data_IF_076323997694
#
_entry.id   IF_076323997694
#
_cell.length_a   1.000
_cell.length_b   1.000
_cell.length_c   1.000
_cell.angle_alpha   90.00
_cell.angle_beta   90.00
_cell.angle_gamma   90.00
#
_symmetry.space_group_name_H-M   'P 1'
#
loop_
_entity.id
_entity.type
_entity.pdbx_description
1 polymer ?
#
# COMPACT_ATOMS: atom_id res chain seq x y z
N UNK A 1 15.38 4.73 -9.05
CA UNK A 1 16.29 5.24 -8.24
C UNK A 1 16.75 6.47 -8.97
N UNK A 2 16.26 8.16 -7.98
CA UNK A 2 16.47 9.43 -8.77
C UNK A 2 17.90 9.53 -7.37
N UNK A 3 18.86 9.95 -8.15
CA UNK A 3 19.88 10.69 -7.94
C UNK A 3 20.36 12.13 -8.36
N UNK A 4 19.92 12.97 -7.05
CA UNK A 4 20.50 14.85 -7.52
C UNK A 4 21.99 14.57 -7.71
N UNK A 5 22.76 15.14 -8.32
CA UNK A 5 24.33 15.22 -8.06
C UNK A 5 24.45 17.11 -8.05
N UNK A 6 25.06 17.64 -7.05
CA UNK A 6 25.38 19.27 -7.44
C UNK A 6 26.91 19.37 -7.80
N UNK A 7 27.28 20.19 -8.62
CA UNK A 7 28.26 20.42 -9.51
C UNK A 7 29.64 20.60 -9.70
N UNK A 8 29.96 20.18 -7.78
CA UNK A 8 30.95 21.29 -7.18
C UNK A 8 32.32 20.09 -6.55
N UNK A 9 32.40 19.31 -7.27
CA UNK A 9 34.04 18.71 -6.34
C UNK A 9 34.29 17.50 -5.63
N UNK A 10 33.51 17.73 -4.31
CA UNK A 10 33.51 17.53 -2.83
C UNK A 10 33.04 15.91 -3.10
N UNK A 11 33.76 14.99 -2.00
CA UNK A 11 32.82 13.61 -2.32
C UNK A 11 31.67 13.91 -1.51
N UNK A 12 30.76 14.09 -2.29
CA UNK A 12 29.04 14.14 -1.77
C UNK A 12 28.58 12.89 -1.57
N UNK A 13 27.65 13.11 -0.40
CA UNK A 13 26.65 12.05 -0.49
C UNK A 13 25.52 12.20 -1.34
N UNK A 14 25.85 10.90 -1.64
CA UNK A 14 24.61 10.07 -2.66
C UNK A 14 22.69 9.94 -1.64
N UNK A 15 21.90 10.64 -2.10
CA UNK A 15 20.72 10.44 -1.58
C UNK A 15 20.24 9.72 -2.69
N UNK A 16 19.68 8.63 -2.33
CA UNK A 16 18.60 7.43 -2.70
C UNK A 16 16.74 7.58 -1.94
N UNK A 17 15.43 7.64 -2.55
CA UNK A 17 15.29 7.69 -2.43
C UNK A 17 14.45 5.78 -2.39
N UNK A 18 13.95 4.72 -1.29
CA UNK A 18 14.00 3.80 -1.26
C UNK A 18 12.45 3.27 -1.01
N UNK A 19 12.07 3.01 -1.62
CA UNK A 19 10.54 1.84 -1.42
C UNK A 19 10.64 0.96 -0.40
N UNK A 20 9.56 1.43 0.64
CA UNK A 20 9.55 0.44 1.50
C UNK A 20 9.04 -1.21 0.59
N UNK A 21 10.03 -2.47 1.46
CA UNK A 21 10.00 -3.65 1.12
C UNK A 21 11.02 -3.81 -0.41
N UNK A 22 11.47 -3.29 -0.70
CA UNK A 22 12.66 -3.52 -1.67
C UNK A 22 13.78 -3.86 -1.51
N UNK A 23 14.20 -4.39 -0.27
CA UNK A 23 15.46 -4.89 0.00
C UNK A 23 14.94 -5.95 1.16
N UNK A 24 15.67 -7.21 1.30
CA UNK A 24 15.20 -8.07 2.22
C UNK A 24 16.07 -7.75 3.73
N UNK A 25 15.12 -7.49 4.70
CA UNK A 25 15.88 -7.28 6.05
C UNK A 25 17.09 -8.63 6.51
N UNK A 26 17.96 -8.19 7.02
CA UNK A 26 18.85 -9.47 7.38
C UNK A 26 18.31 -9.28 9.04
N UNK A 27 18.11 -10.74 8.88
CA UNK A 27 17.47 -10.85 10.28
C UNK A 27 18.72 -11.58 11.53
N UNK A 28 18.82 -10.71 12.78
CA UNK A 28 20.03 -10.22 13.65
C UNK A 28 21.38 -10.22 12.69
N UNK A 29 22.41 -9.18 13.36
CA UNK A 29 23.82 -9.76 13.28
C UNK A 29 24.44 -9.59 14.89
N UNK A 30 25.61 -10.28 15.27
CA UNK A 30 25.93 -9.94 16.00
C UNK A 30 27.24 -8.91 16.17
N UNK A 31 27.01 -7.64 15.39
CA UNK A 31 27.84 -6.72 15.23
C UNK A 31 27.51 -5.28 16.41
N UNK A 32 28.61 -4.77 16.78
CA UNK A 32 28.76 -3.60 17.93
C UNK A 32 28.56 -2.38 17.25
N UNK A 33 27.42 -1.43 17.14
CA UNK A 33 28.04 -0.16 16.34
C UNK A 33 28.46 0.64 17.63
N UNK A 34 29.02 1.77 16.99
CA UNK A 34 29.59 2.78 18.23
C UNK A 34 27.85 3.91 18.11
N UNK A 35 27.56 4.19 19.36
CA UNK A 35 26.34 5.44 19.44
C UNK A 35 26.93 6.57 19.32
N UNK A 36 26.72 6.72 18.19
CA UNK A 36 26.85 8.65 18.60
C UNK A 36 25.81 9.70 18.50
N UNK A 37 26.34 10.36 19.91
CA UNK A 37 24.59 11.38 19.33
C UNK A 37 25.03 12.65 18.75
N UNK A 38 23.96 12.55 17.75
CA UNK A 38 23.86 13.75 16.97
C UNK A 38 23.62 15.06 17.45
N UNK A 39 23.51 15.94 17.19
CA UNK A 39 23.58 17.30 17.84
C UNK A 39 22.02 17.59 17.54
N UNK A 40 21.17 18.44 18.41
CA UNK A 40 20.06 19.05 18.13
C UNK A 40 19.63 19.31 16.70
N UNK A 41 18.44 19.03 16.32
CA UNK A 41 18.12 19.22 14.57
C UNK A 41 17.88 21.03 14.45
N UNK A 42 18.26 21.77 15.65
CA UNK A 42 18.28 23.30 15.90
C UNK A 42 16.81 23.88 15.10
N UNK A 43 16.69 25.22 14.90
CA UNK A 43 15.82 25.46 14.38
C UNK A 43 15.25 25.23 13.02
N UNK A 44 14.49 24.49 12.28
CA UNK A 44 14.24 23.98 10.92
C UNK A 44 12.93 25.11 10.79
N UNK A 45 13.30 25.76 9.24
CA UNK A 45 12.31 26.45 8.34
C UNK A 45 11.08 26.06 8.38
N UNK A 46 10.85 24.34 8.60
CA UNK A 46 9.38 24.06 9.11
C UNK A 46 8.72 24.13 10.47
N UNK A 47 9.70 25.02 11.05
CA UNK A 47 8.76 24.97 12.79
C UNK A 47 7.37 25.66 12.75
N UNK A 48 7.22 26.43 11.99
CA UNK A 48 5.81 26.86 11.30
C UNK A 48 4.80 25.79 11.02
N UNK A 49 5.17 24.46 10.92
CA UNK A 49 4.13 23.57 11.03
C UNK A 49 3.35 23.09 12.32
N UNK A 50 2.73 23.36 12.33
CA UNK A 50 2.06 22.78 13.98
C UNK A 50 1.33 21.97 13.45
N UNK A 51 1.34 20.46 14.32
CA UNK A 51 0.23 19.44 14.18
C UNK A 51 -1.35 19.62 14.75
N UNK A 52 -1.94 20.12 14.27
CA UNK A 52 -3.23 20.37 14.83
C UNK A 52 -4.06 19.85 15.58
N UNK A 53 -4.25 18.14 14.46
CA UNK A 53 -4.77 17.00 15.40
C UNK A 53 -4.08 15.67 14.33
N UNK A 54 -4.02 14.67 15.26
CA UNK A 54 -3.59 13.57 14.73
C UNK A 54 -4.72 12.30 14.71
N UNK A 55 -5.08 12.22 13.98
CA UNK A 55 -6.47 10.78 13.93
C UNK A 55 -6.03 9.51 13.33
N UNK A 56 -5.89 8.75 14.50
CA UNK A 56 -5.58 7.37 13.61
C UNK A 56 -7.22 6.79 13.28
N UNK A 57 -7.18 7.16 11.77
CA UNK A 57 -7.82 5.91 11.13
C UNK A 57 -8.19 4.77 11.55
N UNK A 58 -9.08 4.52 12.42
CA UNK A 58 -9.75 3.05 12.18
C UNK A 58 -9.16 2.12 10.49
N UNK A 59 -8.08 1.12 10.25
CA UNK A 59 -7.47 0.81 9.33
C UNK A 59 -9.04 -0.46 8.92
N UNK A 60 -9.73 0.06 9.13
CA UNK A 60 -10.48 -1.24 8.69
C UNK A 60 -10.81 -1.52 7.02
N UNK A 61 -10.68 -0.62 6.21
CA UNK A 61 -10.73 -0.35 4.81
C UNK A 61 -9.83 0.45 4.20
N UNK A 62 -8.51 -0.58 4.11
CA UNK A 62 -7.16 -0.41 3.49
C UNK A 62 -7.75 0.50 1.73
N UNK A 63 -7.50 1.78 1.11
CA UNK A 63 -7.90 2.54 0.21
C UNK A 63 -7.27 1.62 -0.85
N UNK A 64 -8.01 0.92 -1.92
CA UNK A 64 -7.89 0.01 -3.25
C UNK A 64 -6.47 1.05 -4.10
N UNK A 65 -6.48 1.64 -3.71
CA UNK A 65 -5.49 2.52 -4.75
C UNK A 65 -4.22 2.66 -4.31
N UNK A 66 -4.03 2.47 -2.79
CA UNK A 66 -2.84 2.35 -2.12
C UNK A 66 -2.20 0.89 -1.85
N UNK A 67 -3.43 0.19 -1.44
CA UNK A 67 -3.24 -1.25 -0.89
C UNK A 67 -2.21 -1.84 -2.03
N UNK A 68 -1.10 -2.57 -1.24
CA UNK A 68 0.01 -3.23 -1.42
C UNK A 68 -0.38 -4.57 -1.88
N UNK A 69 -1.66 -5.05 -1.06
CA UNK A 69 -2.15 -6.50 -1.51
C UNK A 69 -3.73 -5.91 -1.36
N UNK A 70 -4.15 -6.78 -3.10
CA UNK A 70 -5.31 -6.33 -3.12
C UNK A 70 -5.80 -7.91 -3.22
N UNK A 71 -6.74 -8.08 -2.72
CA UNK A 71 -7.86 -9.67 -2.68
C UNK A 71 -9.01 -9.16 -3.47
N UNK A 72 -9.23 -9.63 -4.58
CA UNK A 72 -10.53 -9.08 -5.32
C UNK A 72 -11.37 -10.84 -5.62
N UNK A 73 -12.83 -10.23 -5.53
CA UNK A 73 -13.67 -10.90 -5.86
C UNK A 73 -14.72 -11.14 -7.01
N UNK A 74 -15.17 -12.04 -7.53
CA UNK A 74 -16.05 -11.79 -9.16
C UNK A 74 -17.07 -12.73 -8.58
N UNK A 75 -17.81 -13.01 -10.28
CA UNK A 75 -18.98 -13.38 -9.76
C UNK A 75 -19.10 -15.04 -9.78
N UNK A 76 -17.78 -15.75 -9.79
CA UNK A 76 -17.73 -16.61 -9.32
C UNK A 76 -17.14 -17.26 -7.79
N UNK A 77 -16.91 -16.14 -6.94
CA UNK A 77 -17.36 -16.66 -5.57
C UNK A 77 -19.32 -16.87 -5.25
N UNK A 78 -19.92 -17.06 -5.86
CA UNK A 78 -21.25 -17.15 -5.75
C UNK A 78 -22.41 -16.74 -4.82
N UNK A 79 -21.63 -15.20 -4.08
CA UNK A 79 -22.60 -14.45 -3.25
C UNK A 79 -21.91 -13.81 -2.27
N UNK A 80 -22.64 -12.48 -1.77
CA UNK A 80 -21.81 -11.73 -1.18
C UNK A 80 -21.37 -12.72 0.08
N UNK A 81 -21.62 -14.03 0.81
CA UNK A 81 -21.09 -14.55 2.03
C UNK A 81 -19.93 -15.15 1.12
N UNK A 82 -19.81 -15.17 -0.30
CA UNK A 82 -18.45 -15.86 -0.76
C UNK A 82 -17.07 -14.48 -0.70
N UNK A 83 -17.37 -13.54 -0.40
CA UNK A 83 -16.51 -12.12 0.12
C UNK A 83 -15.79 -12.49 1.64
N UNK A 84 -16.62 -13.99 2.68
CA UNK A 84 -16.22 -14.09 4.02
C UNK A 84 -14.78 -14.26 3.47
N UNK A 85 -14.23 -15.32 3.14
CA UNK A 85 -13.14 -16.05 2.88
C UNK A 85 -11.78 -15.07 2.34
N UNK A 86 -12.44 -14.51 1.56
CA UNK A 86 -11.86 -12.90 0.75
C UNK A 86 -11.10 -11.94 1.96
N UNK A 87 -12.49 -11.47 2.53
CA UNK A 87 -12.11 -10.53 3.65
C UNK A 87 -10.86 -11.13 4.76
N UNK A 88 -10.95 -12.67 5.40
CA UNK A 88 -9.94 -13.24 6.48
C UNK A 88 -8.57 -13.49 5.48
N UNK A 89 -9.06 -13.68 4.27
CA UNK A 89 -7.52 -13.57 3.80
C UNK A 89 -6.98 -12.27 3.06
N UNK A 90 -7.72 -11.06 2.90
CA UNK A 90 -7.00 -9.48 3.31
C UNK A 90 -6.52 -9.27 4.35
N UNK A 91 -7.23 -9.92 6.04
CA UNK A 91 -6.93 -9.59 6.74
C UNK A 91 -5.28 -10.17 7.08
N UNK A 92 -5.48 -11.59 6.82
CA UNK A 92 -4.08 -12.07 6.90
C UNK A 92 -2.87 -11.57 6.44
N UNK A 93 -3.18 -10.92 5.55
CA UNK A 93 -2.36 -10.52 4.21
C UNK A 93 -2.21 -9.14 4.78
N UNK A 94 -2.21 -8.63 5.13
CA UNK A 94 -2.93 -6.91 5.91
C UNK A 94 -3.10 -6.10 4.37
N UNK A 95 -3.94 -6.64 3.66
CA UNK A 95 -4.42 -6.19 2.14
C UNK A 95 -5.74 -5.40 2.13
N UNK A 96 -5.98 -5.24 1.02
CA UNK A 96 -7.68 -4.94 0.68
C UNK A 96 -8.32 -5.88 -0.25
N UNK A 97 -9.94 -5.85 0.36
CA UNK A 97 -10.55 -6.33 -0.38
C UNK A 97 -11.47 -5.17 -1.81
N UNK A 98 -11.23 -6.06 -2.70
CA UNK A 98 -11.99 -5.81 -3.93
C UNK A 98 -12.86 -6.19 -5.04
N UNK A 99 -13.48 -5.85 -5.77
CA UNK A 99 -14.01 -7.27 -6.84
C UNK A 99 -14.71 -6.02 -8.15
N UNK A 100 -15.11 -7.08 -8.75
CA UNK A 100 -15.42 -7.14 -10.35
C UNK A 100 -16.78 -6.22 -10.76
N UNK A 101 -16.71 -5.63 -11.86
CA UNK A 101 -18.29 -4.75 -11.82
C UNK A 101 -18.85 -5.83 -11.45
N UNK A 102 -19.14 -7.09 -12.09
CA UNK A 102 -20.29 -8.13 -11.81
C UNK A 102 -20.77 -8.39 -10.58
N UNK A 103 -20.00 -8.35 -9.06
CA UNK A 103 -20.19 -8.91 -8.02
C UNK A 103 -20.61 -7.31 -7.54
N UNK A 104 -20.45 -5.98 -7.84
CA UNK A 104 -20.85 -4.50 -7.39
C UNK A 104 -22.52 -4.44 -8.01
N UNK A 105 -22.71 -4.82 -9.46
CA UNK A 105 -23.61 -4.74 -9.95
C UNK A 105 -25.25 -5.89 -9.63
N UNK A 106 -24.70 -6.63 -8.52
CA UNK A 106 -25.17 -8.34 -8.13
C UNK A 106 -25.71 -7.18 -6.70
N UNK A 107 -24.61 -6.64 -6.27
CA UNK A 107 -24.93 -5.98 -4.83
C UNK A 107 -24.02 -6.67 -3.96
N UNK A 108 -23.26 -7.86 -4.14
CA UNK A 108 -22.75 -8.15 -2.49
C UNK A 108 -21.88 -7.60 -2.56
N UNK A 109 -21.46 -6.08 -3.14
CA UNK A 109 -20.18 -5.22 -2.57
C UNK A 109 -20.16 -3.90 -2.80
N UNK A 110 -20.32 -3.02 -1.91
CA UNK A 110 -20.51 -1.27 -2.63
C UNK A 110 -19.31 -0.86 -3.62
N UNK A 111 -19.89 -0.35 -4.48
CA UNK A 111 -19.21 0.20 -5.80
C UNK A 111 -17.77 0.66 -5.99
N UNK A 112 -17.91 1.86 -4.28
CA UNK A 112 -16.73 1.85 -3.92
C UNK A 112 -15.50 1.21 -3.90
N UNK A 113 -15.66 -0.41 -3.67
CA UNK A 113 -14.75 -1.34 -4.16
C UNK A 113 -14.87 -2.03 -5.42
N UNK A 114 -15.39 -1.55 -6.68
CA UNK A 114 -15.32 -2.09 -7.98
C UNK A 114 -13.69 -1.89 -8.84
N UNK A 115 -13.16 -2.51 -9.23
CA UNK A 115 -11.99 -2.49 -9.68
C UNK A 115 -12.25 -2.99 -11.45
N UNK A 116 -11.20 -2.08 -12.48
CA UNK A 116 -11.47 -2.18 -13.82
C UNK A 116 -11.80 -0.87 -13.98
N UNK A 117 -11.76 -0.71 -15.46
CA UNK A 117 -11.96 0.41 -16.49
C UNK A 117 -12.79 1.25 -15.85
N UNK A 118 -14.46 0.80 -15.30
CA UNK A 118 -15.21 1.61 -15.13
C UNK A 118 -15.44 1.92 -13.56
N UNK A 119 -14.15 1.49 -12.84
CA UNK A 119 -13.89 1.37 -11.29
C UNK A 119 -12.77 2.05 -10.87
N UNK A 120 -11.87 1.53 -10.24
CA UNK A 120 -10.82 2.13 -9.56
C UNK A 120 -9.93 1.23 -10.37
N UNK A 121 -8.63 2.31 -10.60
CA UNK A 121 -7.52 1.42 -11.38
C UNK A 121 -6.49 1.39 -10.02
N UNK A 122 -5.88 0.17 -9.88
CA UNK A 122 -5.29 -0.47 -8.45
C UNK A 122 -3.51 -1.07 -9.29
N UNK A 123 -2.78 -0.33 -8.58
CA UNK A 123 -1.30 -0.83 -9.22
C UNK A 123 -0.86 -1.89 -7.89
N UNK A 124 -1.51 -2.76 -7.44
CA UNK A 124 -0.98 -3.52 -6.14
C UNK A 124 0.21 -4.46 -6.39
N UNK A 125 1.55 -4.72 -5.32
CA UNK A 125 2.31 -5.39 -5.56
C UNK A 125 1.88 -6.95 -5.49
N UNK A 126 0.48 -7.16 -5.11
CA UNK A 126 0.12 -8.08 -5.38
C UNK A 126 -1.83 -8.65 -5.61
N UNK A 127 -1.87 -8.90 -6.48
CA UNK A 127 -3.66 -9.38 -6.90
C UNK A 127 -3.62 -10.89 -6.95
N UNK A 128 -4.78 -10.99 -6.01
CA UNK A 128 -5.55 -12.30 -5.74
C UNK A 128 -6.97 -12.59 -6.60
N UNK A 129 -6.96 -12.49 -7.99
CA UNK A 129 -8.68 -12.23 -8.19
C UNK A 129 -9.59 -14.04 -8.61
N UNK A 130 -10.36 -13.79 -7.35
CA UNK A 130 -11.02 -15.19 -6.94
C UNK A 130 -12.22 -15.08 -7.60
N UNK A 131 -12.65 -15.94 -8.66
CA UNK A 131 -14.12 -16.57 -9.18
C UNK A 131 -14.06 -15.15 -10.45
N UNK A 132 -13.20 -14.40 -10.98
CA UNK A 132 -12.88 -13.60 -11.81
C UNK A 132 -12.67 -13.71 -13.04
N UNK A 133 -13.32 -13.84 -14.27
CA UNK A 133 -13.21 -14.20 -15.01
C UNK A 133 -12.32 -13.34 -16.53
N UNK A 134 -11.74 -12.64 -16.33
CA UNK A 134 -10.48 -11.55 -16.79
C UNK A 134 -11.12 -10.75 -18.22
N UNK A 135 -12.07 -10.17 -18.02
CA UNK A 135 -12.19 -9.44 -18.92
C UNK A 135 -12.06 -8.21 -19.62
N UNK A 136 -11.75 -8.04 -20.25
CA UNK A 136 -10.82 -6.86 -20.95
C UNK A 136 -11.27 -5.39 -19.90
N UNK A 137 -12.52 -5.30 -19.80
CA UNK A 137 -12.95 -3.62 -19.01
C UNK A 137 -12.88 -4.07 -17.07
N UNK A 138 -12.22 -5.31 -16.61
CA UNK A 138 -11.72 -5.60 -15.05
C UNK A 138 -10.27 -5.61 -15.20
#
# INVERSE_FOLDING_TARGET
>A
MTTARPSDGAPTPSVALVLSGTFTPIEGGSGSAEVEHAPDAGESAFDRATVAESHEAEAKVVNLEEATVIVAGGRGVGGEDGFGPLRDLAAALGGAVGASRAAADAGWIPYQLQIGQTGKVVKPSLYIGAGISGAIQH
#
